data_IF_286277122169
#
_entry.id   IF_286277122169
#
_cell.length_a   1.000
_cell.length_b   1.000
_cell.length_c   1.000
_cell.angle_alpha   90.00
_cell.angle_beta   90.00
_cell.angle_gamma   90.00
#
_symmetry.space_group_name_H-M   'P 1'
#
loop_
_entity.id
_entity.type
_entity.pdbx_description
1 polymer ?
#
# COMPACT_ATOMS: atom_id res chain seq x y z
N UNK A 1 -4.53 3.16 -12.13
CA UNK A 1 -4.62 3.86 -10.46
C UNK A 1 -6.10 3.09 -10.27
N UNK A 2 -5.50 2.97 -9.18
CA UNK A 2 -6.38 2.26 -7.99
C UNK A 2 -7.54 2.93 -6.90
N UNK A 3 -8.37 3.36 -6.97
CA UNK A 3 -9.48 4.42 -5.92
C UNK A 3 -10.46 3.21 -5.10
N UNK A 4 -9.93 2.71 -3.86
CA UNK A 4 -10.62 1.73 -3.23
C UNK A 4 -10.43 2.28 -1.59
N UNK A 5 -10.20 3.25 -1.37
CA UNK A 5 -9.59 3.81 0.63
C UNK A 5 -10.84 3.65 1.06
N UNK A 6 -12.22 4.51 0.44
CA UNK A 6 -12.80 4.77 0.91
C UNK A 6 -13.78 3.46 1.53
N UNK A 7 -13.48 2.02 0.24
CA UNK A 7 -13.98 1.29 1.40
C UNK A 7 -13.83 0.92 2.61
N UNK A 8 -12.68 1.03 2.91
CA UNK A 8 -11.86 0.79 4.40
C UNK A 8 -12.50 1.86 5.26
N UNK A 9 -12.51 3.11 5.41
CA UNK A 9 -13.02 3.97 6.15
C UNK A 9 -13.25 5.72 5.44
N UNK A 10 -14.49 5.48 5.43
CA UNK A 10 -14.80 6.59 4.42
C UNK A 10 -14.59 8.06 5.44
N UNK A 11 -14.24 8.94 4.73
CA UNK A 11 -13.68 10.25 5.23
C UNK A 11 -14.96 11.22 4.86
N UNK A 12 -15.11 12.26 5.86
CA UNK A 12 -15.43 13.50 5.14
C UNK A 12 -15.31 14.00 3.90
N UNK A 13 -16.67 13.87 3.39
CA UNK A 13 -16.50 14.56 1.57
C UNK A 13 -16.08 13.41 0.80
N UNK A 14 -15.86 12.40 1.63
CA UNK A 14 -15.60 11.05 0.35
C UNK A 14 -16.67 10.03 0.56
N UNK A 15 -16.53 8.91 -0.86
CA UNK A 15 -17.39 8.39 -1.11
C UNK A 15 -18.04 8.44 -2.38
N UNK A 16 -18.12 7.29 -2.85
CA UNK A 16 -18.39 7.09 -4.53
C UNK A 16 -19.60 6.30 -4.72
N UNK A 17 -20.92 6.98 -5.49
CA UNK A 17 -21.49 6.16 -5.26
C UNK A 17 -22.24 5.47 -6.71
N UNK A 18 -22.60 4.45 -7.28
CA UNK A 18 -23.02 4.15 -8.61
C UNK A 18 -24.97 4.33 -8.74
N UNK A 19 -24.94 4.57 -10.04
CA UNK A 19 -26.15 4.39 -10.37
C UNK A 19 -26.41 4.22 -12.02
N UNK A 20 -27.10 3.38 -12.87
CA UNK A 20 -27.22 3.44 -14.29
C UNK A 20 -25.95 3.14 -14.96
N UNK A 21 -24.90 2.66 -14.85
CA UNK A 21 -23.42 2.43 -14.94
C UNK A 21 -22.82 4.02 -15.09
N UNK A 22 -23.11 5.14 -13.86
CA UNK A 22 -22.73 6.38 -13.89
C UNK A 22 -22.13 6.22 -12.23
N UNK A 23 -20.86 6.65 -12.15
CA UNK A 23 -20.50 7.07 -10.86
C UNK A 23 -20.68 8.60 -10.20
N UNK A 24 -20.98 8.80 -9.24
CA UNK A 24 -20.71 10.28 -8.90
C UNK A 24 -20.62 10.17 -7.22
N UNK A 25 -19.40 11.71 -7.11
CA UNK A 25 -18.84 11.28 -5.93
C UNK A 25 -17.65 11.62 -5.76
N UNK A 26 -17.06 11.39 -4.95
CA UNK A 26 -15.25 11.73 -4.51
C UNK A 26 -14.48 10.70 -3.86
N UNK A 27 -13.34 9.83 -5.16
CA UNK A 27 -12.71 9.11 -3.87
C UNK A 27 -11.21 10.07 -3.59
N UNK A 28 -11.06 9.93 -2.40
CA UNK A 28 -9.68 10.20 -1.65
C UNK A 28 -8.66 9.37 -1.56
N UNK A 29 -7.27 9.58 -2.30
CA UNK A 29 -6.20 8.91 -2.66
C UNK A 29 -6.14 7.45 -3.64
N UNK A 30 -6.53 8.14 -4.52
CA UNK A 30 -6.24 7.68 -5.77
C UNK A 30 -4.54 6.79 -5.83
N UNK A 31 -4.14 5.46 -5.55
CA UNK A 31 -3.11 5.00 -5.86
C UNK A 31 -2.67 4.95 -7.78
N UNK A 32 -1.25 5.66 -7.42
CA UNK A 32 -0.68 5.20 -8.81
C UNK A 32 -1.58 6.25 -10.24
N UNK A 33 -1.81 7.40 -9.45
CA UNK A 33 -2.51 8.76 -10.00
C UNK A 33 -2.11 8.86 -11.64
N UNK A 34 -0.92 9.46 -11.50
CA UNK A 34 -0.34 9.88 -12.86
C UNK A 34 0.10 8.70 -13.97
N UNK A 35 -0.13 9.37 -15.47
CA UNK A 35 0.02 8.42 -16.13
C UNK A 35 -1.08 6.99 -16.74
N UNK A 36 -1.95 7.30 -15.71
CA UNK A 36 -2.90 5.68 -15.71
C UNK A 36 -4.16 6.60 -16.85
N UNK A 37 -4.06 4.93 -17.54
CA UNK A 37 -4.97 5.09 -18.55
C UNK A 37 -6.56 5.12 -18.29
N UNK A 38 -6.63 4.05 -17.03
CA UNK A 38 -8.04 3.79 -16.35
C UNK A 38 -7.59 3.99 -14.73
N UNK A 39 -8.85 4.05 -14.24
CA UNK A 39 -8.69 3.38 -12.76
C UNK A 39 -10.02 2.70 -12.34
N UNK A 40 -9.37 1.38 -11.55
CA UNK A 40 -10.45 1.02 -10.71
C UNK A 40 -11.27 1.65 -9.50
N UNK A 41 -12.36 1.70 -9.61
CA UNK A 41 -12.57 2.41 -8.05
C UNK A 41 -13.80 1.48 -7.45
N UNK A 42 -13.92 1.65 -6.54
CA UNK A 42 -15.11 1.00 -5.66
C UNK A 42 -16.26 1.91 -5.45
N UNK A 43 -16.93 1.61 -5.45
CA UNK A 43 -18.34 2.45 -4.64
C UNK A 43 -18.61 2.63 -3.52
N UNK A 44 -19.48 2.56 -2.75
CA UNK A 44 -19.74 2.71 -1.48
C UNK A 44 -20.94 1.15 -0.97
N UNK A 45 -21.19 0.65 -2.06
CA UNK A 45 -21.47 -0.99 -2.18
C UNK A 45 -20.38 -2.06 -2.21
N UNK A 46 -19.26 -1.22 -1.99
CA UNK A 46 -18.07 -2.30 -2.77
C UNK A 46 -18.04 -2.31 -3.81
N UNK A 47 -18.69 -2.44 -5.12
CA UNK A 47 -19.22 -2.92 -6.25
C UNK A 47 -17.49 -1.77 -6.62
N UNK A 48 -16.68 -2.71 -7.51
CA UNK A 48 -15.69 -2.47 -8.54
C UNK A 48 -16.14 -2.06 -10.03
N UNK A 49 -15.87 -0.69 -10.55
CA UNK A 49 -15.66 -0.16 -11.54
C UNK A 49 -14.65 -0.15 -12.34
N UNK A 50 -14.53 0.05 -13.97
CA UNK A 50 -13.62 0.84 -14.58
C UNK A 50 -13.71 1.96 -15.31
N UNK A 51 -12.96 3.10 -14.81
CA UNK A 51 -13.33 4.57 -15.43
C UNK A 51 -11.71 4.98 -16.57
N UNK A 52 -12.23 4.90 -17.62
CA UNK A 52 -11.24 5.96 -18.30
C UNK A 52 -10.23 6.92 -18.17
N UNK A 53 -9.33 7.05 -17.45
CA UNK A 53 -8.94 8.23 -17.30
C UNK A 53 -9.57 9.65 -18.24
N UNK A 54 -9.27 9.39 -19.30
CA UNK A 54 -10.62 10.65 -20.33
C UNK A 54 -11.95 10.46 -20.02
N UNK A 55 -12.87 9.88 -19.17
CA UNK A 55 -14.03 9.87 -19.04
C UNK A 55 -14.36 11.15 -18.80
N UNK A 56 -15.70 11.69 -19.70
CA UNK A 56 -16.46 12.88 -19.08
C UNK A 56 -16.75 12.54 -17.36
N UNK A 57 -16.83 14.10 -17.30
CA UNK A 57 -17.67 13.82 -15.78
C UNK A 57 -16.45 13.66 -14.89
N UNK A 58 -15.23 12.93 -15.36
CA UNK A 58 -14.19 13.23 -14.20
C UNK A 58 -13.11 13.86 -14.29
N UNK A 59 -12.90 14.30 -12.96
CA UNK A 59 -12.02 15.43 -12.47
C UNK A 59 -10.69 14.78 -11.40
N UNK A 60 -9.71 14.89 -12.42
CA UNK A 60 -8.55 14.18 -11.34
C UNK A 60 -7.66 14.76 -10.97
N UNK A 61 -7.26 15.06 -9.36
CA UNK A 61 -6.65 16.08 -8.98
C UNK A 61 -5.76 15.72 -8.33
N UNK A 62 -4.19 15.66 -8.79
CA UNK A 62 -3.01 15.61 -7.93
C UNK A 62 -2.96 16.41 -6.80
N UNK A 63 -2.40 14.93 -5.41
CA UNK A 63 -2.22 15.34 -4.59
C UNK A 63 -0.76 15.43 -4.25
N UNK A 64 0.09 16.34 -3.46
CA UNK A 64 1.48 16.66 -2.83
C UNK A 64 1.50 16.02 -1.92
N UNK A 65 2.30 14.92 -2.13
CA UNK A 65 2.92 13.96 -1.30
C UNK A 65 4.56 13.87 -0.90
N UNK A 66 4.91 13.74 0.37
CA UNK A 66 6.22 13.42 0.83
C UNK A 66 7.18 12.40 -0.10
N UNK A 67 6.26 11.14 0.21
CA UNK A 67 7.06 10.16 -1.07
C UNK A 67 6.45 10.41 -2.54
N UNK A 68 7.71 10.76 -3.26
CA UNK A 68 7.54 11.34 -4.29
C UNK A 68 7.83 9.82 -5.32
N UNK A 69 8.13 8.92 -4.61
CA UNK A 69 8.01 7.60 -5.55
C UNK A 69 6.73 7.03 -6.37
N UNK A 70 6.02 7.94 -5.78
CA UNK A 70 4.23 7.40 -6.32
C UNK A 70 3.49 8.57 -5.84
N UNK A 71 2.42 8.35 -7.26
CA UNK A 71 1.39 9.39 -7.46
C UNK A 71 0.47 8.80 -6.82
N UNK A 72 -0.33 9.94 -5.68
CA UNK A 72 -1.56 9.65 -5.27
C UNK A 72 -2.39 11.21 -5.88
N UNK A 73 -4.16 10.85 -6.18
CA UNK A 73 -4.51 11.50 -6.34
C UNK A 73 -5.94 11.92 -5.63
N UNK A 74 -6.98 12.73 -6.03
CA UNK A 74 -8.59 13.16 -5.55
C UNK A 74 -9.16 12.68 -7.12
N UNK A 75 -10.40 12.16 -7.62
CA UNK A 75 -10.86 11.79 -8.47
C UNK A 75 -12.39 11.94 -8.02
N UNK A 76 -12.81 13.05 -8.47
CA UNK A 76 -13.91 13.32 -8.37
C UNK A 76 -15.27 12.94 -9.50
N UNK A 77 -16.32 12.54 -9.61
CA UNK A 77 -16.94 11.91 -10.46
C UNK A 77 -18.30 12.60 -10.27
N UNK A 78 -18.95 13.32 -11.69
CA UNK A 78 -20.40 13.84 -12.04
C UNK A 78 -20.71 13.28 -12.99
N UNK A 79 -21.26 12.43 -12.82
CA UNK A 79 -22.00 11.70 -13.59
C UNK A 79 -21.73 11.00 -14.53
N UNK A 80 -20.02 10.20 -14.44
CA UNK A 80 -19.00 10.06 -15.41
C UNK A 80 -19.50 8.09 -15.41
N UNK A 81 -19.61 7.58 -16.80
CA UNK A 81 -19.21 6.42 -17.34
C UNK A 81 -18.41 5.49 -16.66
N UNK A 82 -18.85 4.41 -15.93
CA UNK A 82 -18.07 3.45 -15.78
C UNK A 82 -18.12 2.18 -16.33
N UNK A 83 -17.94 0.87 -16.22
CA UNK A 83 -17.95 -0.39 -16.50
C UNK A 83 -17.48 -1.01 -15.83
N UNK A 84 -19.33 -1.80 -15.16
CA UNK A 84 -18.68 -2.53 -14.01
C UNK A 84 -17.80 -3.43 -14.35
N UNK A 85 -16.85 -3.97 -13.17
CA UNK A 85 -15.78 -4.86 -13.05
C UNK A 85 -16.53 -5.91 -12.69
N UNK A 86 -17.10 -5.95 -10.90
CA UNK A 86 -17.53 -6.75 -10.13
C UNK A 86 -18.80 -6.53 -9.59
N UNK A 87 -19.87 -7.05 -8.96
CA UNK A 87 -20.95 -6.69 -8.22
C UNK A 87 -21.04 -8.31 -7.40
N UNK A 88 -20.24 -8.56 -6.20
CA UNK A 88 -20.10 -9.98 -5.64
C UNK A 88 -20.48 -9.68 -4.74
N UNK A 89 -20.91 -8.39 -3.87
CA UNK A 89 -21.54 -8.46 -2.48
C UNK A 89 -20.21 -8.17 -1.83
N UNK A 90 -18.65 -7.17 -2.55
CA UNK A 90 -17.28 -6.83 -2.05
C UNK A 90 -16.48 -7.65 -1.88
N UNK A 91 -16.57 -9.15 -2.11
CA UNK A 91 -15.51 -10.13 -2.43
C UNK A 91 -14.51 -9.32 -3.18
N UNK A 92 -14.87 -9.28 -4.11
CA UNK A 92 -13.33 -8.78 -5.00
C UNK A 92 -12.65 -7.27 -4.84
N UNK A 93 -13.58 -6.39 -4.01
CA UNK A 93 -13.20 -5.24 -3.23
C UNK A 93 -12.24 -6.07 -2.57
N UNK A 94 -12.54 -6.41 -1.06
CA UNK A 94 -11.85 -7.26 -0.13
C UNK A 94 -10.40 -7.86 -0.58
N UNK A 95 -10.66 -8.96 -1.63
CA UNK A 95 -9.31 -9.20 -2.43
C UNK A 95 -8.16 -8.33 -2.86
N UNK A 96 -9.07 -7.53 -3.26
CA UNK A 96 -8.05 -6.17 -4.26
C UNK A 96 -7.17 -5.33 -2.95
N UNK A 97 -8.12 -5.37 -1.64
CA UNK A 97 -7.31 -5.00 -0.60
C UNK A 97 -6.62 -5.63 0.44
N UNK A 98 -6.85 -6.75 0.31
CA UNK A 98 -5.60 -8.22 0.47
C UNK A 98 -4.17 -7.96 -0.32
N UNK A 99 -4.54 -7.89 -1.64
CA UNK A 99 -3.58 -7.90 -2.37
C UNK A 99 -2.68 -6.53 -2.49
N UNK A 100 -3.06 -5.67 -1.99
CA UNK A 100 -2.47 -4.75 -1.78
C UNK A 100 -1.53 -3.92 -0.46
N UNK A 101 -2.37 -4.79 0.45
CA UNK A 101 -1.49 -5.51 1.70
C UNK A 101 -0.30 -5.88 1.83
N UNK A 102 -0.06 -7.36 1.08
CA UNK A 102 0.92 -7.67 0.39
C UNK A 102 1.56 -6.73 0.02
N UNK A 103 1.37 -6.23 -0.98
CA UNK A 103 2.18 -5.25 -2.35
C UNK A 103 2.80 -4.53 -1.27
N UNK A 104 2.58 -3.79 -0.03
CA UNK A 104 3.04 -2.87 0.76
C UNK A 104 3.69 -3.39 1.49
N UNK A 105 3.36 -4.63 2.39
CA UNK A 105 3.98 -5.22 3.01
C UNK A 105 5.49 -5.75 2.23
N UNK A 106 5.61 -6.04 1.22
CA UNK A 106 7.10 -6.71 0.41
C UNK A 106 7.70 -4.95 -0.16
N UNK A 107 6.80 -4.18 -0.12
CA UNK A 107 7.80 -2.92 -0.60
C UNK A 107 8.49 -2.41 1.02
N UNK A 108 7.54 -2.51 1.97
CA UNK A 108 8.60 -2.44 3.34
C UNK A 108 9.63 -3.33 4.18
N UNK A 109 9.43 -4.45 3.30
CA UNK A 109 10.33 -5.09 3.49
C UNK A 109 11.92 -5.00 2.44
N UNK A 110 11.41 -4.71 1.62
CA UNK A 110 12.63 -4.24 0.94
C UNK A 110 13.44 -3.20 1.37
N UNK A 111 12.67 -2.26 1.54
CA UNK A 111 13.05 -0.35 2.16
C UNK A 111 13.76 -0.92 2.97
N UNK A 112 13.17 -2.00 4.87
CA UNK A 112 14.14 -2.05 5.60
C UNK A 112 15.09 -3.30 5.43
N UNK A 113 15.48 -3.69 4.24
CA UNK A 113 16.36 -4.44 4.14
C UNK A 113 17.58 -3.34 3.73
N UNK A 114 17.44 -2.24 2.72
CA UNK A 114 18.38 -1.65 2.25
C UNK A 114 18.46 -0.69 3.16
N UNK A 115 17.75 -0.46 4.15
CA UNK A 115 18.18 0.40 5.32
C UNK A 115 19.15 -0.67 6.59
N UNK A 116 18.82 -1.26 7.11
CA UNK A 116 19.82 -2.30 7.49
C UNK A 116 21.17 -2.15 7.01
N UNK A 117 21.42 -2.57 5.70
CA UNK A 117 22.44 -2.84 4.74
C UNK A 117 23.21 -1.49 4.68
N UNK A 118 22.53 -0.50 4.52
CA UNK A 118 23.15 0.79 4.83
C UNK A 118 23.60 1.72 6.42
N UNK A 119 23.07 1.18 7.26
CA UNK A 119 23.19 1.22 8.55
C UNK A 119 24.61 0.61 9.12
N UNK A 120 24.64 -0.79 8.32
CA UNK A 120 25.69 -1.49 8.88
C UNK A 120 27.32 -1.06 8.31
N UNK A 121 26.63 -0.88 6.45
CA UNK A 121 27.99 0.26 5.78
C UNK A 121 29.04 1.05 6.22
N UNK A 122 27.91 2.03 6.98
CA UNK A 122 27.89 3.26 7.94
C UNK A 122 28.73 2.91 8.92
N UNK A 123 28.06 1.74 9.38
CA UNK A 123 28.81 1.88 10.60
C UNK A 123 30.33 1.06 11.06
N UNK A 124 30.73 0.49 10.02
CA UNK A 124 32.01 0.14 9.54
C UNK A 124 32.73 0.80 8.63
N UNK A 125 32.52 2.09 8.46
CA UNK A 125 33.72 3.03 7.80
C UNK A 125 33.56 4.22 8.58
N UNK A 126 32.36 5.00 9.24
CA UNK A 126 32.30 5.96 10.13
C UNK A 126 33.23 5.85 11.24
N UNK A 127 34.44 6.58 11.49
CA UNK A 127 35.43 6.95 12.51
C UNK A 127 34.63 7.51 13.59
N UNK A 128 34.95 7.39 14.93
CA UNK A 128 34.47 8.33 16.37
C UNK A 128 35.44 7.80 17.67
N UNK A 129 35.74 8.64 18.13
CA UNK A 129 36.86 8.24 19.20
C UNK A 129 37.89 7.35 19.06
N UNK A 130 38.60 7.64 17.76
CA UNK A 130 39.28 6.93 17.33
C UNK A 130 39.41 5.34 16.73
N UNK A 131 37.87 5.08 16.54
CA UNK A 131 37.98 3.45 16.30
C UNK A 131 36.45 3.56 15.36
N UNK A 132 36.44 2.86 14.89
CA UNK A 132 34.47 2.66 14.15
C UNK A 132 33.88 2.34 14.71
N UNK A 133 32.49 2.91 14.22
CA UNK A 133 31.54 3.05 15.62
C UNK A 133 30.91 1.79 15.22
N UNK A 134 31.25 1.16 14.25
CA UNK A 134 30.52 -0.14 14.35
C UNK A 134 31.06 -1.31 14.89
N UNK A 135 32.29 -0.87 16.05
CA UNK A 135 32.92 -1.53 17.07
C UNK A 135 32.64 -1.66 18.76
N UNK A 136 31.78 -0.15 18.37
CA UNK A 136 31.17 0.03 20.37
C UNK A 136 30.10 -1.21 20.32
N UNK A 137 29.73 -1.99 21.28
CA UNK A 137 28.48 -2.94 21.87
C UNK A 137 27.38 -2.47 21.28
N UNK A 138 26.76 -1.18 21.66
CA UNK A 138 25.77 -0.70 21.72
C UNK A 138 25.30 -0.21 20.11
N UNK A 139 26.21 0.24 19.18
CA UNK A 139 26.04 -0.01 17.86
C UNK A 139 25.61 -1.17 16.91
N UNK A 140 26.17 -2.47 17.61
CA UNK A 140 26.36 -4.02 17.25
C UNK A 140 25.00 -4.10 17.49
N UNK A 141 24.54 -4.07 18.69
CA UNK A 141 23.06 -4.30 19.38
C UNK A 141 21.81 -4.03 18.64
N UNK A 142 22.19 -2.42 18.43
CA UNK A 142 20.98 -1.83 17.67
C UNK A 142 21.13 -2.69 16.01
N UNK A 143 22.44 -2.81 15.65
CA UNK A 143 22.00 -3.31 14.16
C UNK A 143 21.73 -4.96 14.01
N UNK A 144 22.00 -5.55 15.15
CA UNK A 144 21.55 -7.11 15.14
C UNK A 144 19.97 -7.71 15.31
N UNK A 145 19.45 -6.11 16.61
CA UNK A 145 18.37 -6.13 16.73
C UNK A 145 17.10 -5.85 15.61
N UNK A 146 17.78 -5.02 14.77
CA UNK A 146 17.11 -4.24 13.78
C UNK A 146 17.00 -5.60 12.54
N UNK A 147 18.33 -6.16 12.43
CA UNK A 147 18.44 -7.64 11.81
C UNK A 147 17.37 -8.59 12.60
N UNK A 148 17.35 -8.56 13.67
CA UNK A 148 16.70 -10.00 14.20
C UNK A 148 15.34 -9.53 14.29
N UNK A 149 14.44 -8.36 14.04
CA UNK A 149 12.96 -7.91 14.05
C UNK A 149 12.86 -7.93 12.13
N UNK A 150 13.26 -7.52 11.40
CA UNK A 150 13.15 -7.70 9.93
C UNK A 150 13.14 -9.28 9.65
N UNK A 151 14.02 -9.89 9.85
CA UNK A 151 13.99 -11.27 9.03
C UNK A 151 12.60 -12.35 9.49
N UNK A 152 11.94 -12.38 10.05
CA UNK A 152 10.89 -13.01 10.38
C UNK A 152 9.58 -12.28 8.92
N UNK A 153 9.65 -11.15 9.37
CA UNK A 153 8.84 -10.35 7.96
C UNK A 153 9.11 -11.16 6.67
N UNK A 154 10.26 -11.54 6.31
CA UNK A 154 10.05 -12.01 5.31
C UNK A 154 9.07 -13.28 4.76
N UNK A 155 8.99 -14.17 5.86
CA UNK A 155 8.50 -15.02 6.03
C UNK A 155 6.82 -15.31 5.83
N UNK A 156 6.59 -13.87 6.75
CA UNK A 156 5.19 -13.49 6.76
C UNK A 156 4.54 -12.75 5.40
N UNK A 157 5.53 -12.30 4.78
CA UNK A 157 4.94 -11.64 3.37
C UNK A 157 4.83 -12.58 2.27
N UNK A 158 6.14 -13.68 2.48
CA UNK A 158 5.56 -14.54 1.27
C UNK A 158 5.00 -15.76 1.65
N UNK A 159 4.37 -15.71 2.99
CA UNK A 159 3.39 -16.83 3.01
C UNK A 159 2.16 -15.83 3.20
N UNK A 160 1.65 -15.04 3.37
CA UNK A 160 0.99 -13.97 2.66
C UNK A 160 0.38 -14.25 1.16
N UNK A 161 1.73 -13.83 0.32
CA UNK A 161 1.53 -14.35 -0.81
C UNK A 161 1.22 -15.08 -1.37
N UNK A 162 1.59 -16.54 -0.70
CA UNK A 162 1.37 -17.63 -1.40
C UNK A 162 -0.18 -17.56 -0.42
N UNK A 163 -0.71 -17.20 0.30
CA UNK A 163 -2.24 -17.59 0.75
C UNK A 163 -3.43 -17.14 -0.38
N UNK A 164 -2.90 -15.98 -1.03
CA UNK A 164 -4.03 -15.81 -2.16
C UNK A 164 -4.51 -17.08 -3.14
N UNK A 165 -3.32 -18.29 -3.21
CA UNK A 165 -3.66 -19.32 -4.40
C UNK A 165 -3.89 -20.54 -3.47
N UNK A 166 -3.21 -20.65 -2.39
CA UNK A 166 -3.51 -22.15 -1.99
C UNK A 166 -4.12 -22.05 -0.51
N UNK A 167 -4.29 -20.65 0.39
CA UNK A 167 -5.03 -21.00 1.18
C UNK A 167 -6.12 -19.79 1.50
N UNK A 168 -7.14 -19.54 -0.25
CA UNK A 168 -7.81 -18.18 0.19
C UNK A 168 -8.95 -17.51 1.17
N UNK A 169 -9.02 -18.65 2.23
CA UNK A 169 -9.80 -18.32 3.41
C UNK A 169 -9.16 -17.63 4.34
N UNK A 170 -7.88 -17.74 4.21
CA UNK A 170 -6.87 -16.91 5.29
C UNK A 170 -5.92 -15.63 4.56
N UNK A 171 -5.98 -15.73 3.72
CA UNK A 171 -5.87 -14.84 2.37
C UNK A 171 -5.77 -13.22 2.79
N UNK A 172 -6.80 -12.80 3.38
CA UNK A 172 -7.34 -11.39 4.33
C UNK A 172 -6.51 -10.98 5.23
N UNK A 173 -6.68 -12.42 6.00
CA UNK A 173 -6.28 -12.11 7.71
C UNK A 173 -4.40 -11.93 7.30
N UNK A 174 -4.05 -12.96 6.67
CA UNK A 174 -2.44 -13.15 6.65
C UNK A 174 -1.93 -11.98 5.90
N UNK A 175 -2.64 -11.50 4.98
CA UNK A 175 -2.51 -10.23 4.36
C UNK A 175 -2.04 -9.25 5.08
N UNK A 176 -3.30 -9.15 6.66
CA UNK A 176 -3.61 -7.54 7.54
C UNK A 176 -2.05 -8.06 8.72
N UNK A 177 -2.08 -9.04 8.86
CA UNK A 177 -0.67 -9.47 9.75
C UNK A 177 0.46 -9.59 9.33
N UNK A 178 0.34 -9.62 7.74
CA UNK A 178 2.18 -9.08 7.00
C UNK A 178 1.90 -7.99 6.84
N UNK A 179 1.33 -7.08 6.57
CA UNK A 179 1.18 -5.39 6.53
C UNK A 179 1.72 -4.66 8.23
N UNK A 180 0.83 -5.27 8.63
CA UNK A 180 0.59 -4.44 10.49
C UNK A 180 2.36 -4.82 10.82
N UNK A 181 2.64 -6.01 10.95
CA UNK A 181 3.84 -6.50 11.79
C UNK A 181 5.15 -5.65 10.86
N UNK A 182 4.90 -5.71 9.08
CA UNK A 182 5.92 -5.28 8.39
C UNK A 182 6.22 -3.63 8.28
N UNK A 183 5.22 -3.17 8.61
CA UNK A 183 4.91 -1.59 8.74
C UNK A 183 5.69 -1.30 10.29
N UNK A 184 5.29 -2.21 11.39
CA UNK A 184 6.09 -1.63 12.34
C UNK A 184 7.40 -1.68 12.84
N UNK A 185 7.97 -3.08 12.00
CA UNK A 185 9.07 -2.98 12.26
C UNK A 185 10.12 -2.22 11.18
N UNK A 186 9.40 -1.72 10.22
CA UNK A 186 10.24 -0.88 9.15
C UNK A 186 9.89 0.14 9.88
N UNK A 187 9.38 0.94 10.75
CA UNK A 187 9.32 2.38 11.12
C UNK A 187 10.10 1.91 12.48
N UNK A 188 10.93 1.27 13.07
CA UNK A 188 11.59 0.86 13.96
C UNK A 188 12.86 0.98 13.38
N UNK A 189 13.38 0.18 12.25
CA UNK A 189 14.56 0.26 11.26
C UNK A 189 14.88 1.76 10.50
N UNK A 190 14.15 2.41 10.17
CA UNK A 190 13.65 3.94 9.88
C UNK A 190 14.15 4.94 10.71
#
# INVERSE_FOLDING_TARGET
>A
GVAISETIEVRDGAGVSSAGGKLNGTALFALDFEGADAYIVADSGGRLHLVGANASGLEAIALTTIDRTRSVGELRFDGTAAEPLADDGGVATARLHAAGRVILAADSLGAGQAMIEKAVDYAGQREQFGRLIGSFQAVKHMCAEMAARHEPCRSLVWYAAHAFDAVPKEASLVACHAKSHTAEVHRFVA
#
